data_IF_482569460841
#
_entry.id   IF_482569460841
#
_cell.length_a   1.000
_cell.length_b   1.000
_cell.length_c   1.000
_cell.angle_alpha   90.00
_cell.angle_beta   90.00
_cell.angle_gamma   90.00
#
_symmetry.space_group_name_H-M   'P 1'
#
loop_
_entity.id
_entity.type
_entity.pdbx_description
1 polymer ?
#
# COMPACT_ATOMS: atom_id res chain seq x y z
N UNK A 1 -10.53 33.89 -31.11
CA UNK A 1 -9.97 32.63 -29.91
C UNK A 1 -10.94 32.42 -28.47
N UNK A 2 -11.08 31.53 -28.54
CA UNK A 2 -11.96 31.57 -27.56
C UNK A 2 -11.42 30.44 -26.23
N UNK A 3 -11.71 30.96 -25.36
CA UNK A 3 -10.99 31.20 -23.71
C UNK A 3 -11.33 29.71 -23.78
N UNK A 4 -10.44 28.75 -23.68
CA UNK A 4 -9.93 27.25 -22.65
C UNK A 4 -10.43 27.17 -21.90
N UNK A 5 -11.73 27.17 -20.74
CA UNK A 5 -12.07 27.14 -20.01
C UNK A 5 -10.66 26.47 -18.93
N UNK A 6 -10.53 27.27 -18.02
CA UNK A 6 -9.47 26.75 -16.74
C UNK A 6 -10.53 26.15 -16.15
N UNK A 7 -10.14 24.47 -16.30
CA UNK A 7 -10.27 23.83 -15.33
C UNK A 7 -10.87 24.28 -13.30
N UNK A 8 -12.35 24.30 -12.92
CA UNK A 8 -12.39 24.97 -11.60
C UNK A 8 -11.89 23.70 -10.88
N UNK A 9 -10.26 23.56 -10.40
CA UNK A 9 -9.89 21.91 -10.04
C UNK A 9 -10.42 21.88 -8.55
N UNK A 10 -11.18 23.23 -7.90
CA UNK A 10 -12.11 23.89 -6.18
C UNK A 10 -13.42 23.99 -6.56
N UNK A 11 -14.18 23.71 -7.31
CA UNK A 11 -15.52 24.27 -7.80
C UNK A 11 -16.37 23.10 -6.86
N UNK A 12 -16.69 23.19 -5.54
CA UNK A 12 -17.27 22.39 -4.58
C UNK A 12 -18.28 22.89 -3.70
N UNK A 13 -18.73 22.24 -3.26
CA UNK A 13 -20.13 22.96 -2.47
C UNK A 13 -20.04 21.99 -0.85
N UNK A 14 -19.70 22.18 0.39
CA UNK A 14 -19.80 21.58 1.96
C UNK A 14 -21.19 21.37 2.06
N UNK A 15 -21.44 20.26 2.53
CA UNK A 15 -23.10 20.40 2.81
C UNK A 15 -22.72 18.73 4.20
N UNK A 16 -22.49 19.58 5.40
CA UNK A 16 -22.05 18.52 6.63
C UNK A 16 -21.47 17.58 6.44
N UNK A 17 -21.31 16.62 6.31
CA UNK A 17 -20.49 15.24 5.68
C UNK A 17 -20.44 14.89 4.19
N UNK A 18 -20.44 15.77 3.62
CA UNK A 18 -20.44 15.48 2.09
C UNK A 18 -19.52 16.97 0.90
N UNK A 19 -19.05 16.61 0.52
CA UNK A 19 -18.68 17.39 -0.39
C UNK A 19 -19.10 17.12 -1.86
N UNK A 20 -19.83 18.22 -2.46
CA UNK A 20 -20.34 17.52 -3.49
C UNK A 20 -19.81 18.59 -4.69
N UNK A 21 -19.31 17.75 -5.48
CA UNK A 21 -18.57 18.17 -6.62
C UNK A 21 -19.74 18.32 -8.10
N UNK A 22 -20.19 19.94 -9.08
CA UNK A 22 -21.21 19.73 -9.54
C UNK A 22 -20.28 18.98 -11.25
N UNK A 23 -20.31 17.69 -11.11
CA UNK A 23 -19.53 17.67 -12.85
C UNK A 23 -20.06 18.10 -13.75
N UNK A 24 -19.26 18.97 -14.48
CA UNK A 24 -19.51 19.48 -15.67
C UNK A 24 -20.15 19.27 -17.00
N UNK A 25 -20.43 17.83 -16.89
CA UNK A 25 -20.21 16.79 -18.04
C UNK A 25 -21.91 17.13 -18.39
N UNK A 26 -22.34 16.79 -19.70
CA UNK A 26 -23.86 17.26 -20.33
C UNK A 26 -24.69 16.16 -19.81
N UNK A 27 -23.94 15.26 -19.13
CA UNK A 27 -25.02 14.10 -18.15
C UNK A 27 -25.88 14.45 -17.29
N UNK A 28 -25.46 15.68 -16.56
CA UNK A 28 -26.55 16.27 -15.31
C UNK A 28 -26.36 15.43 -14.03
N UNK A 29 -25.04 14.54 -13.98
CA UNK A 29 -25.19 13.62 -12.67
C UNK A 29 -23.57 14.66 -11.78
N UNK A 30 -24.85 14.53 -10.77
CA UNK A 30 -23.78 15.02 -9.40
C UNK A 30 -22.98 14.27 -8.64
N UNK A 31 -22.13 14.63 -8.21
CA UNK A 31 -20.67 13.79 -7.60
C UNK A 31 -21.10 13.87 -6.33
N UNK A 32 -21.08 13.33 -5.27
CA UNK A 32 -20.45 13.87 -3.33
C UNK A 32 -19.70 12.98 -2.72
N UNK A 33 -19.02 13.23 -1.76
CA UNK A 33 -18.07 12.68 -1.51
C UNK A 33 -17.95 12.81 0.39
N UNK A 34 -18.00 11.40 0.88
CA UNK A 34 -17.26 11.28 2.22
C UNK A 34 -16.24 11.18 2.89
N UNK A 35 -15.55 11.41 3.45
CA UNK A 35 -14.40 10.75 4.30
C UNK A 35 -14.39 10.00 6.10
N UNK A 36 -14.10 9.25 6.16
CA UNK A 36 -14.28 8.69 7.05
C UNK A 36 -12.76 8.07 7.69
N UNK A 37 -12.83 8.43 8.96
CA UNK A 37 -11.59 8.02 9.50
C UNK A 37 -11.51 6.52 10.02
N UNK A 38 -10.64 5.15 9.96
CA UNK A 38 -11.21 3.71 10.31
C UNK A 38 -10.12 3.38 11.20
N UNK A 39 -9.63 2.70 12.32
CA UNK A 39 -8.94 2.06 12.63
C UNK A 39 -8.51 0.52 12.09
N UNK A 40 -9.80 -0.52 11.96
CA UNK A 40 -9.74 -1.28 10.94
C UNK A 40 -10.06 -1.14 9.43
N UNK A 41 -10.07 -1.18 8.73
CA UNK A 41 -10.23 -1.39 7.50
C UNK A 41 -11.13 -2.89 6.98
N UNK A 42 -10.57 -3.88 7.27
CA UNK A 42 -11.44 -5.10 7.07
C UNK A 42 -12.74 -5.17 7.31
N UNK A 43 -13.28 -4.86 8.39
CA UNK A 43 -14.74 -5.16 8.54
C UNK A 43 -15.80 -4.72 7.34
N UNK A 44 -14.77 -2.93 7.51
CA UNK A 44 -15.33 -1.84 6.81
C UNK A 44 -15.64 -2.36 5.04
N UNK A 45 -14.48 -3.20 4.75
CA UNK A 45 -14.73 -3.11 3.19
C UNK A 45 -15.62 -3.91 2.75
N UNK A 46 -16.19 -5.26 3.73
CA UNK A 46 -17.32 -6.12 3.05
C UNK A 46 -19.02 -4.97 3.16
N UNK A 47 -18.85 -3.99 4.09
CA UNK A 47 -20.25 -3.40 4.10
C UNK A 47 -20.03 -2.51 2.78
N UNK A 48 -18.86 -1.77 2.52
CA UNK A 48 -18.44 -0.68 1.38
C UNK A 48 -19.08 -1.93 0.31
N UNK A 49 -18.07 -3.21 -0.23
CA UNK A 49 -18.61 -3.60 -1.35
C UNK A 49 -20.10 -4.14 -1.69
N UNK A 50 -20.64 -4.50 -0.59
CA UNK A 50 -22.12 -4.70 -0.64
C UNK A 50 -23.00 -3.76 -0.91
N UNK A 51 -22.84 -2.34 -0.38
CA UNK A 51 -22.98 -0.72 -0.75
C UNK A 51 -22.92 -0.46 -2.41
N UNK A 52 -21.76 -0.99 -3.24
CA UNK A 52 -21.04 -0.88 -3.99
C UNK A 52 -22.20 -1.56 -5.22
N UNK A 53 -21.57 -3.16 -5.03
CA UNK A 53 -22.93 -3.82 -5.52
C UNK A 53 -24.17 -3.51 -5.86
N UNK A 54 -24.89 -2.91 -4.92
CA UNK A 54 -26.14 -2.36 -4.64
C UNK A 54 -26.32 -0.90 -5.29
N UNK A 55 -25.69 -0.84 -5.64
CA UNK A 55 -25.57 0.69 -6.10
C UNK A 55 -25.67 2.15 -5.38
N UNK A 56 -25.69 1.81 -4.22
CA UNK A 56 -25.98 3.15 -3.27
C UNK A 56 -24.92 4.16 -3.13
N UNK A 57 -23.55 3.50 -3.35
CA UNK A 57 -22.49 3.82 -2.99
C UNK A 57 -22.03 3.83 -4.29
N UNK A 58 -20.81 4.99 -5.42
CA UNK A 58 -20.50 4.94 -6.41
C UNK A 58 -19.14 4.17 -6.65
N UNK A 59 -17.91 4.75 -5.86
CA UNK A 59 -16.86 3.92 -5.54
C UNK A 59 -16.46 4.24 -4.37
N UNK A 60 -15.21 3.31 -3.52
CA UNK A 60 -14.55 4.06 -2.25
C UNK A 60 -13.46 3.42 -2.58
N UNK A 61 -12.67 4.63 -1.62
CA UNK A 61 -10.82 4.34 -1.84
C UNK A 61 -10.32 4.52 -0.41
N UNK A 62 -9.67 3.60 0.05
CA UNK A 62 -8.78 3.26 1.25
C UNK A 62 -7.59 3.78 0.30
N UNK A 63 -7.24 4.94 1.68
CA UNK A 63 -5.91 5.72 1.76
C UNK A 63 -5.29 5.40 2.51
N UNK A 64 -4.04 4.59 2.66
CA UNK A 64 -3.14 4.64 3.95
C UNK A 64 -1.37 5.60 3.94
N UNK A 65 -1.17 6.18 4.93
CA UNK A 65 -0.15 7.23 4.18
C UNK A 65 0.72 6.38 5.20
N UNK A 66 2.16 7.08 5.12
CA UNK A 66 3.85 6.09 5.76
C UNK A 66 2.80 6.05 7.27
N UNK A 67 2.97 6.90 7.95
CA UNK A 67 2.27 6.44 9.57
C UNK A 67 1.35 5.48 10.06
N UNK A 68 0.99 4.93 8.36
CA UNK A 68 -0.19 3.45 8.63
C UNK A 68 -1.28 4.22 9.42
N UNK A 69 -1.95 5.40 9.21
CA UNK A 69 -3.30 6.20 9.17
C UNK A 69 -4.26 5.59 8.11
N UNK A 70 -5.16 5.53 8.61
CA UNK A 70 -6.10 4.69 7.11
C UNK A 70 -7.54 5.83 7.15
N UNK A 71 -7.69 6.52 5.85
CA UNK A 71 -9.11 7.36 5.19
C UNK A 71 -9.40 6.43 4.36
N UNK A 72 -10.62 6.50 4.55
CA UNK A 72 -11.74 6.18 3.63
C UNK A 72 -12.36 7.24 2.95
N UNK A 73 -12.58 7.30 1.94
CA UNK A 73 -13.28 8.41 0.66
C UNK A 73 -14.18 7.49 0.16
N UNK A 74 -15.51 7.85 0.42
CA UNK A 74 -16.89 7.27 -0.50
C UNK A 74 -17.27 8.40 -1.28
N UNK A 75 -17.80 7.63 -2.77
CA UNK A 75 -18.30 8.53 -3.64
C UNK A 75 -19.11 7.88 -3.80
N UNK A 76 -20.34 8.99 -4.23
CA UNK A 76 -21.85 8.79 -4.65
C UNK A 76 -21.88 9.70 -6.11
N UNK A 77 -23.08 9.14 -6.29
CA UNK A 77 -23.33 9.82 -7.60
C UNK A 77 -25.01 9.09 -7.85
N UNK A 78 -25.94 10.20 -8.56
CA UNK A 78 -26.87 10.44 -8.39
C UNK A 78 -27.21 11.44 -9.60
N UNK A 79 -28.42 12.19 -10.33
CA UNK A 79 -29.04 12.54 -10.77
C UNK A 79 -29.66 13.68 -10.19
N UNK A 80 -30.18 13.33 -8.64
CA UNK A 80 -30.70 14.04 -7.95
C UNK A 80 -29.91 14.23 -6.45
N UNK A 81 -29.80 15.33 -6.04
CA UNK A 81 -29.01 15.65 -4.56
C UNK A 81 -29.75 14.92 -3.52
N UNK A 82 -31.16 14.65 -3.20
CA UNK A 82 -31.79 14.15 -2.33
C UNK A 82 -31.60 12.90 -2.32
N UNK A 83 -31.61 12.17 -3.75
CA UNK A 83 -31.12 10.93 -3.49
C UNK A 83 -29.46 10.72 -2.93
N UNK A 84 -28.50 11.15 -3.25
CA UNK A 84 -27.25 11.07 -2.63
C UNK A 84 -27.14 11.32 -1.25
N UNK A 85 -27.97 12.09 -0.42
CA UNK A 85 -28.23 12.65 1.21
C UNK A 85 -28.78 11.21 1.51
N UNK A 86 -29.74 10.75 0.70
CA UNK A 86 -30.45 9.58 1.38
C UNK A 86 -29.63 8.14 1.72
N UNK A 87 -29.27 8.20 0.54
CA UNK A 87 -27.97 6.60 0.13
C UNK A 87 -26.93 7.01 1.74
N UNK A 88 -26.46 8.06 1.28
CA UNK A 88 -25.45 8.58 2.46
C UNK A 88 -25.91 8.55 3.96
N UNK A 89 -26.91 8.52 4.21
CA UNK A 89 -27.75 8.30 5.80
C UNK A 89 -27.97 7.10 5.89
N UNK A 90 -28.33 6.17 4.44
CA UNK A 90 -28.61 5.04 4.70
C UNK A 90 -27.27 3.85 5.26
N UNK A 91 -26.20 4.99 4.62
CA UNK A 91 -24.71 4.36 4.86
C UNK A 91 -24.43 4.63 6.47
N UNK A 92 -24.81 6.05 6.36
CA UNK A 92 -24.38 6.82 7.86
C UNK A 92 -24.95 5.61 9.00
N UNK A 93 -26.11 5.43 8.93
CA UNK A 93 -26.91 4.78 10.01
C UNK A 93 -26.12 3.02 10.11
N UNK A 94 -25.92 2.69 8.75
CA UNK A 94 -25.22 1.27 8.84
C UNK A 94 -23.96 1.55 9.79
N UNK A 95 -23.17 2.49 9.52
CA UNK A 95 -21.71 2.47 9.92
C UNK A 95 -21.66 2.71 11.31
N UNK A 96 -22.55 3.81 11.95
CA UNK A 96 -23.12 4.32 13.19
C UNK A 96 -23.09 2.91 14.02
N UNK A 97 -24.33 1.70 13.60
CA UNK A 97 -24.11 0.75 14.15
C UNK A 97 -23.11 -0.02 14.84
N UNK A 98 -22.28 -0.17 13.29
CA UNK A 98 -21.06 -1.13 13.24
C UNK A 98 -20.03 -1.18 14.43
N UNK A 99 -19.50 0.25 14.71
CA UNK A 99 -18.49 0.48 15.16
C UNK A 99 -18.53 1.43 16.09
N UNK A 100 -18.31 2.11 17.56
CA UNK A 100 -18.09 3.34 17.44
C UNK A 100 -16.63 4.33 17.48
N UNK A 101 -15.75 3.18 16.81
CA UNK A 101 -14.35 3.49 16.47
C UNK A 101 -14.21 4.00 14.85
N UNK A 102 -15.22 4.61 14.14
CA UNK A 102 -15.68 4.71 13.20
C UNK A 102 -15.78 6.53 13.34
N UNK A 103 -15.20 7.13 12.89
CA UNK A 103 -15.14 8.61 12.36
C UNK A 103 -15.76 9.31 11.19
N UNK A 104 -16.72 10.22 10.72
CA UNK A 104 -17.06 10.66 9.75
C UNK A 104 -16.94 11.95 9.80
N UNK A 105 -15.97 12.49 9.05
CA UNK A 105 -15.55 14.23 8.81
C UNK A 105 -16.86 14.83 8.66
N UNK A 106 -17.02 16.13 9.20
CA UNK A 106 -17.81 17.08 8.85
C UNK A 106 -17.31 18.45 8.35
N UNK A 107 -17.58 19.09 7.76
CA UNK A 107 -17.58 20.63 7.55
C UNK A 107 -16.26 20.90 6.79
N UNK A 108 -15.74 22.03 8.00
CA UNK A 108 -14.33 22.04 7.32
C UNK A 108 -12.98 20.81 7.73
N UNK A 109 -13.78 20.00 8.59
CA UNK A 109 -12.55 18.23 8.65
C UNK A 109 -12.71 17.99 7.55
N UNK A 110 -13.52 17.66 7.30
CA UNK A 110 -14.22 16.52 6.01
C UNK A 110 -13.13 17.48 4.54
N UNK A 111 -13.23 18.79 4.65
CA UNK A 111 -13.05 19.61 3.41
C UNK A 111 -10.87 19.14 3.46
N UNK A 112 -10.12 19.56 4.82
CA UNK A 112 -9.14 19.63 5.04
C UNK A 112 -8.78 17.89 4.83
N UNK A 113 -9.48 16.88 5.55
CA UNK A 113 -9.36 15.51 5.32
C UNK A 113 -9.52 14.80 3.96
N UNK A 114 -10.41 15.52 2.85
CA UNK A 114 -10.66 14.82 1.56
C UNK A 114 -8.92 15.34 0.71
N UNK A 115 -8.97 16.79 0.97
CA UNK A 115 -8.25 17.39 0.21
C UNK A 115 -6.19 16.41 1.18
N UNK A 116 -6.04 16.06 1.94
CA UNK A 116 -5.00 15.57 2.79
C UNK A 116 -4.38 14.60 2.08
N UNK A 117 -3.53 14.83 0.82
CA UNK A 117 -3.41 13.93 -0.51
C UNK A 117 -1.66 14.40 -0.62
N UNK A 118 -0.96 14.70 1.06
CA UNK A 118 0.17 15.28 0.85
C UNK A 118 0.75 16.35 0.47
N UNK A 119 -0.19 17.20 -0.62
CA UNK A 119 0.10 18.53 -1.06
C UNK A 119 -1.26 19.28 -0.82
N UNK A 120 -0.53 20.43 0.47
CA UNK A 120 -1.93 21.45 0.72
C UNK A 120 -2.63 22.40 -0.82
N UNK A 121 -3.75 21.85 -1.32
CA UNK A 121 -3.97 21.96 -2.11
C UNK A 121 -4.83 23.09 -2.33
N UNK A 122 -5.22 23.62 -1.55
CA UNK A 122 -5.87 24.95 -1.10
C UNK A 122 -4.68 26.14 -0.82
N UNK A 123 -3.72 26.00 -0.91
CA UNK A 123 -2.33 26.64 -0.94
C UNK A 123 -2.69 27.83 -2.45
N UNK A 124 -2.93 28.93 -2.53
CA UNK A 124 -3.12 29.61 -3.42
C UNK A 124 -1.96 30.23 -4.58
N UNK A 125 -0.38 29.58 -3.93
CA UNK A 125 0.88 30.11 -4.83
C UNK A 125 1.59 28.62 -5.11
N UNK A 126 0.28 27.56 -5.48
CA UNK A 126 0.88 26.62 -6.03
C UNK A 126 0.66 26.99 -7.57
N UNK A 127 1.83 26.28 -7.98
CA UNK A 127 1.98 26.50 -9.30
C UNK A 127 2.71 24.78 -9.90
N UNK A 128 1.93 24.60 -10.66
CA UNK A 128 2.42 22.95 -11.28
C UNK A 128 2.56 23.23 -12.39
N UNK A 129 3.94 21.96 -12.71
CA UNK A 129 4.74 22.31 -14.03
C UNK A 129 4.49 20.63 -13.95
N UNK A 130 4.11 20.00 -15.69
CA UNK A 130 4.25 18.93 -15.91
C UNK A 130 5.67 18.76 -16.56
N UNK A 131 6.41 17.47 -15.81
CA UNK A 131 7.36 16.82 -16.72
C UNK A 131 7.23 15.66 -16.79
N UNK A 132 8.40 14.94 -17.71
CA UNK A 132 8.57 13.33 -18.19
C UNK A 132 7.86 12.73 -17.09
N UNK A 133 6.84 12.19 -17.28
CA UNK A 133 6.70 11.34 -15.75
C UNK A 133 6.19 11.68 -14.60
N UNK A 134 6.51 12.62 -14.41
CA UNK A 134 5.89 13.60 -12.71
C UNK A 134 5.26 14.95 -13.16
N UNK A 135 4.65 14.77 -12.28
CA UNK A 135 4.00 16.93 -11.62
C UNK A 135 4.96 17.66 -10.82
N UNK A 136 5.68 18.01 -11.23
CA UNK A 136 6.41 19.80 -10.33
C UNK A 136 5.31 20.26 -9.60
N UNK A 137 5.81 20.39 -8.14
CA UNK A 137 4.75 21.17 -7.61
C UNK A 137 5.60 22.01 -6.75
N UNK A 138 5.40 23.27 -7.21
CA UNK A 138 6.32 24.52 -6.71
C UNK A 138 4.98 25.48 -5.60
N UNK A 139 5.91 24.95 -4.27
CA UNK A 139 5.16 26.38 -2.84
C UNK A 139 6.21 27.06 -2.28
N UNK A 140 6.08 28.07 -2.28
CA UNK A 140 6.50 29.47 -0.97
C UNK A 140 8.14 28.76 -1.37
N UNK A 141 8.66 28.60 -3.02
CA UNK A 141 10.49 28.07 -2.91
C UNK A 141 10.91 26.63 -1.92
N UNK A 142 9.64 25.75 -2.20
CA UNK A 142 10.03 24.45 -2.53
C UNK A 142 9.64 24.09 -3.61
N UNK A 143 10.22 23.38 -4.59
CA UNK A 143 10.33 22.51 -5.66
C UNK A 143 9.98 20.29 -4.89
N UNK A 144 8.91 20.26 -5.17
CA UNK A 144 8.33 19.27 -5.07
C UNK A 144 8.29 18.00 -5.96
N UNK A 145 8.26 16.89 -6.49
CA UNK A 145 8.00 16.14 -7.95
C UNK A 145 6.98 15.16 -7.34
N UNK A 146 5.70 15.19 -7.67
CA UNK A 146 4.97 14.12 -7.60
C UNK A 146 4.88 12.89 -8.60
N UNK A 147 5.12 11.69 -8.31
CA UNK A 147 5.02 10.64 -8.84
C UNK A 147 4.02 9.33 -8.74
N UNK A 148 3.39 8.97 -9.72
CA UNK A 148 2.20 8.19 -9.44
C UNK A 148 2.61 6.86 -9.91
N UNK A 149 2.60 5.45 -9.37
CA UNK A 149 2.95 4.42 -9.32
C UNK A 149 1.81 3.54 -8.96
N UNK A 150 1.48 2.22 -10.15
CA UNK A 150 0.94 1.47 -9.74
C UNK A 150 1.12 0.15 -9.44
N UNK A 151 0.52 -0.10 -8.55
CA UNK A 151 1.14 -0.98 -7.59
C UNK A 151 0.70 -2.87 -7.93
N UNK A 152 1.41 -3.19 -8.25
CA UNK A 152 1.19 -4.84 -8.55
C UNK A 152 1.25 -5.85 -7.52
N UNK A 153 0.06 -6.26 -7.00
CA UNK A 153 -0.72 -7.40 -5.80
C UNK A 153 -1.01 -8.37 -6.49
N UNK A 154 -0.42 -8.79 -7.47
CA UNK A 154 -1.45 -10.30 -8.35
C UNK A 154 -0.05 -11.11 -8.13
N UNK A 155 1.02 -10.84 -7.39
CA UNK A 155 2.23 -11.79 -7.46
C UNK A 155 2.92 -12.64 -6.30
N UNK A 156 2.29 -12.19 -5.17
CA UNK A 156 2.28 -13.12 -3.88
C UNK A 156 1.48 -13.78 -3.44
N UNK A 157 1.78 -15.07 -3.38
CA UNK A 157 0.36 -16.32 -2.83
C UNK A 157 0.26 -16.37 -1.04
N UNK A 158 1.30 -15.63 -0.54
CA UNK A 158 1.34 -15.20 0.51
C UNK A 158 1.07 -13.82 1.46
N UNK A 159 -0.22 -13.57 0.84
CA UNK A 159 -0.43 -12.03 1.26
C UNK A 159 -1.35 -12.63 2.80
N UNK A 160 -0.39 -11.72 3.37
CA UNK A 160 -1.17 -10.90 4.75
C UNK A 160 -1.13 -9.80 5.08
N UNK A 161 -1.40 -9.48 6.12
CA UNK A 161 -1.00 -8.14 6.72
C UNK A 161 0.09 -7.40 7.05
N UNK A 162 1.58 -8.69 7.08
CA UNK A 162 3.08 -8.18 6.69
C UNK A 162 3.48 -8.05 5.96
N UNK A 163 3.01 -8.00 4.69
CA UNK A 163 3.13 -7.46 3.45
C UNK A 163 2.69 -5.94 3.09
N UNK A 164 1.91 -5.74 3.52
CA UNK A 164 1.53 -3.83 3.52
C UNK A 164 2.19 -3.09 4.35
N UNK A 165 2.27 -3.83 5.87
CA UNK A 165 3.23 -3.08 6.72
C UNK A 165 4.70 -2.57 6.52
N UNK A 166 5.24 -4.11 6.22
CA UNK A 166 6.49 -3.85 5.39
C UNK A 166 6.69 -3.18 4.54
N UNK A 167 5.88 -3.62 2.80
CA UNK A 167 6.04 -2.29 2.22
C UNK A 167 5.94 -0.75 2.47
N UNK A 168 4.89 -0.63 2.92
CA UNK A 168 4.83 0.89 3.94
C UNK A 168 6.61 1.40 4.86
N UNK A 169 6.97 0.23 5.56
CA UNK A 169 7.65 0.81 6.35
C UNK A 169 8.76 0.79 5.66
N UNK A 170 9.04 -0.05 4.55
CA UNK A 170 10.40 0.20 3.44
C UNK A 170 10.24 1.84 2.56
N UNK A 171 8.69 2.08 1.77
CA UNK A 171 8.86 2.84 1.35
C UNK A 171 8.76 4.27 2.42
N UNK A 172 8.43 4.26 3.72
CA UNK A 172 9.02 5.31 4.76
C UNK A 172 10.39 5.36 4.81
N UNK A 173 11.39 4.75 4.67
CA UNK A 173 13.14 4.44 4.95
C UNK A 173 13.91 5.18 3.98
N UNK A 174 12.58 5.41 2.43
CA UNK A 174 13.48 6.07 1.48
C UNK A 174 12.78 7.39 0.88
N UNK A 175 11.60 7.43 1.20
CA UNK A 175 10.92 8.62 0.94
C UNK A 175 10.19 9.41 2.40
N UNK A 176 10.23 10.29 2.48
CA UNK A 176 10.00 11.58 3.19
C UNK A 176 8.23 11.36 2.98
N UNK A 177 7.50 11.42 1.76
CA UNK A 177 6.44 11.40 2.08
C UNK A 177 5.65 10.60 0.58
N UNK A 178 4.35 9.72 1.13
CA UNK A 178 4.04 8.92 0.25
C UNK A 178 2.25 8.49 0.62
N UNK A 179 1.71 8.04 -0.23
CA UNK A 179 0.35 7.52 -0.01
C UNK A 179 -0.26 6.25 -0.76
N UNK A 180 -0.16 5.50 -0.07
CA UNK A 180 -0.51 4.56 -0.98
C UNK A 180 -2.30 4.21 -0.94
N UNK A 181 -2.94 4.27 -2.00
CA UNK A 181 -4.43 4.28 -1.97
C UNK A 181 -5.01 3.25 -2.91
N UNK A 182 -5.74 2.66 -2.43
CA UNK A 182 -6.54 1.34 -3.00
C UNK A 182 -8.12 1.85 -3.74
N UNK A 183 -8.58 1.99 -4.82
CA UNK A 183 -9.59 2.41 -5.22
C UNK A 183 -10.22 1.01 -5.32
N UNK A 184 -11.70 0.79 -5.42
CA UNK A 184 -12.87 0.04 -5.24
C UNK A 184 -14.36 0.43 -6.34
N UNK A 185 -14.57 -0.04 -7.17
CA UNK A 185 -15.84 0.31 -8.13
C UNK A 185 -16.43 -0.87 -8.52
N UNK A 186 -17.22 -0.36 -8.99
CA UNK A 186 -17.80 -1.55 -10.56
C UNK A 186 -17.36 -1.15 -12.22
N UNK A 187 -16.89 -2.13 -12.92
CA UNK A 187 -17.25 -1.78 -14.35
C UNK A 187 -18.19 -1.87 -15.09
N UNK A 188 -18.24 -1.44 -16.55
CA UNK A 188 -19.17 -1.34 -16.98
C UNK A 188 -20.14 -2.86 -17.57
N UNK A 189 -19.24 -3.91 -16.77
CA UNK A 189 -19.90 -5.45 -16.61
C UNK A 189 -20.40 -5.86 -15.49
N UNK A 190 -20.68 -4.76 -14.79
CA UNK A 190 -20.62 -5.06 -13.03
C UNK A 190 -20.08 -5.92 -12.54
N UNK A 191 -18.55 -6.00 -12.80
CA UNK A 191 -17.56 -6.61 -11.98
C UNK A 191 -17.19 -6.01 -11.31
N UNK A 192 -16.39 -5.80 -9.83
CA UNK A 192 -16.16 -5.65 -8.88
C UNK A 192 -14.49 -5.24 -9.01
N UNK A 193 -13.82 -4.25 -9.24
CA UNK A 193 -12.52 -3.77 -9.69
C UNK A 193 -11.67 -3.08 -8.91
N UNK A 194 -10.70 -3.38 -8.54
CA UNK A 194 -10.07 -3.09 -7.66
C UNK A 194 -8.56 -2.39 -8.29
N UNK A 195 -8.16 -1.02 -7.93
CA UNK A 195 -7.04 -0.32 -8.40
C UNK A 195 -6.11 0.26 -7.27
N UNK A 196 -4.75 -0.60 -7.31
CA UNK A 196 -4.30 0.42 -6.42
C UNK A 196 -2.92 1.21 -7.18
N UNK A 197 -3.04 2.04 -6.57
CA UNK A 197 -1.58 3.06 -6.56
C UNK A 197 -1.32 4.16 -5.45
N UNK A 198 0.65 3.92 -5.67
CA UNK A 198 0.84 4.59 -4.90
C UNK A 198 1.54 6.00 -5.49
N UNK A 199 0.89 6.97 -4.28
CA UNK A 199 1.97 8.48 -4.63
C UNK A 199 2.92 8.90 -4.12
N UNK A 200 4.13 9.51 -4.56
CA UNK A 200 5.44 9.38 -3.75
C UNK A 200 5.62 11.30 -4.25
N UNK A 201 5.96 11.62 -2.93
CA UNK A 201 6.51 13.60 -3.14
C UNK A 201 7.41 13.58 -2.67
N UNK A 202 8.20 13.43 -3.88
CA UNK A 202 9.61 13.50 -4.00
C UNK A 202 9.84 14.76 -3.52
N UNK A 203 11.25 15.16 -2.81
CA UNK A 203 11.88 16.50 -2.48
C UNK A 203 13.29 16.48 -3.26
N UNK A 204 14.28 17.68 -3.53
CA UNK A 204 15.20 17.70 -4.29
C UNK A 204 16.41 16.85 -4.35
N UNK A 205 16.31 16.14 -3.19
CA UNK A 205 17.65 15.29 -3.06
C UNK A 205 17.21 13.64 -3.53
N UNK A 206 15.63 13.48 -3.49
CA UNK A 206 15.36 12.44 -3.06
C UNK A 206 15.48 11.57 -5.05
N UNK A 207 16.60 11.76 -5.61
CA UNK A 207 16.46 11.01 -6.95
C UNK A 207 16.33 9.68 -6.97
N UNK A 208 16.19 8.42 -6.13
CA UNK A 208 16.15 7.38 -6.66
C UNK A 208 15.32 6.99 -7.20
N UNK A 209 15.26 6.04 -7.90
CA UNK A 209 14.34 5.19 -8.94
C UNK A 209 13.93 4.35 -8.41
N UNK A 210 12.35 4.77 -7.59
CA UNK A 210 11.76 4.21 -6.71
C UNK A 210 11.15 2.93 -7.12
N UNK A 211 10.89 3.01 -8.49
CA UNK A 211 10.59 1.98 -9.37
C UNK A 211 11.42 0.41 -9.12
N UNK A 212 12.66 1.15 -9.75
CA UNK A 212 13.57 0.47 -9.68
C UNK A 212 14.42 -0.75 -8.09
N UNK A 213 14.10 0.68 -7.47
CA UNK A 213 14.58 0.21 -6.03
C UNK A 213 13.98 -0.29 -5.48
N UNK A 214 11.88 -0.51 -5.54
CA UNK A 214 11.62 -1.12 -4.86
C UNK A 214 11.23 -2.62 -5.58
N UNK A 215 11.51 -2.18 -6.55
CA UNK A 215 11.10 -3.56 -7.53
C UNK A 215 12.29 -4.81 -7.34
N UNK A 216 13.64 -4.06 -7.08
CA UNK A 216 15.21 -5.04 -7.03
C UNK A 216 14.68 -5.29 -5.44
N UNK A 217 14.25 -4.82 -4.20
CA UNK A 217 13.87 -5.69 -2.74
C UNK A 217 13.15 -6.72 -2.92
N UNK A 218 12.17 -6.69 -3.97
CA UNK A 218 11.15 -7.59 -3.91
C UNK A 218 10.70 -8.64 -4.86
N UNK A 219 12.00 -8.33 -6.26
CA UNK A 219 12.77 -9.38 -6.94
C UNK A 219 11.24 -9.39 -7.98
N UNK A 220 10.15 -8.31 -8.30
CA UNK A 220 9.11 -8.89 -8.91
C UNK A 220 8.49 -7.17 -9.55
N UNK A 221 7.91 -7.20 -10.44
CA UNK A 221 7.75 -5.82 -10.26
C UNK A 221 6.39 -5.18 -9.81
N UNK A 222 6.75 -4.58 -8.60
CA UNK A 222 5.54 -4.62 -7.68
C UNK A 222 5.11 -3.06 -8.08
N UNK A 223 5.95 -2.27 -8.41
CA UNK A 223 5.97 -0.73 -8.94
C UNK A 223 6.16 -0.81 -10.48
N UNK A 224 4.89 0.03 -11.32
CA UNK A 224 5.38 0.54 -12.45
C UNK A 224 4.92 1.61 -12.61
N UNK A 225 5.94 2.92 -12.45
CA UNK A 225 5.77 4.36 -12.80
C UNK A 225 4.79 4.51 -13.93
N UNK A 226 3.61 5.24 -13.62
CA UNK A 226 2.32 5.73 -14.33
C UNK A 226 3.29 7.11 -15.03
N UNK A 227 2.89 7.55 -16.31
CA UNK A 227 3.12 8.67 -16.76
C UNK A 227 2.21 10.06 -16.25
N UNK A 228 1.94 10.78 -15.98
CA UNK A 228 1.05 12.09 -15.34
C UNK A 228 1.54 13.32 -15.84
N UNK A 229 0.15 13.49 -16.53
CA UNK A 229 -0.52 14.51 -17.16
C UNK A 229 -1.34 15.63 -16.44
N UNK A 230 -1.00 17.29 -16.40
CA UNK A 230 -1.91 18.13 -15.72
C UNK A 230 -2.98 17.48 -15.11
N UNK A 231 -4.13 17.07 -16.23
CA UNK A 231 -5.53 16.87 -16.10
C UNK A 231 -5.51 15.44 -15.09
N UNK A 232 -4.57 14.62 -14.86
CA UNK A 232 -4.40 13.57 -14.18
C UNK A 232 -4.80 14.18 -13.13
N UNK A 233 -4.59 15.40 -12.26
CA UNK A 233 -4.64 16.11 -11.06
C UNK A 233 -5.96 15.55 -10.18
N UNK A 234 -6.74 16.15 -11.42
CA UNK A 234 -8.50 15.72 -11.09
C UNK A 234 -8.55 14.39 -10.93
N UNK A 235 -7.90 13.38 -11.39
CA UNK A 235 -7.97 12.45 -11.28
C UNK A 235 -7.77 11.91 -9.56
N UNK A 236 -6.18 12.15 -9.42
CA UNK A 236 -5.63 12.01 -8.00
C UNK A 236 -6.94 12.17 -7.31
N UNK A 237 -7.28 13.82 -6.95
CA UNK A 237 -7.68 14.74 -5.92
C UNK A 237 -8.81 13.98 -5.74
N UNK A 238 -9.68 13.77 -6.87
CA UNK A 238 -11.19 13.28 -7.07
C UNK A 238 -11.00 11.56 -6.83
N UNK A 239 -9.47 11.19 -6.48
CA UNK A 239 -9.47 9.15 -6.27
C UNK A 239 -10.02 8.79 -7.54
N UNK A 240 -10.67 8.98 -8.72
CA UNK A 240 -10.89 8.50 -9.98
C UNK A 240 -9.90 7.78 -10.83
N UNK A 241 -10.00 6.36 -10.35
CA UNK A 241 -8.92 5.87 -11.09
C UNK A 241 -9.19 5.57 -12.73
N UNK A 242 -8.32 6.13 -13.53
CA UNK A 242 -8.35 5.29 -14.81
C UNK A 242 -8.05 3.52 -14.43
N UNK A 243 -9.08 2.70 -15.26
CA UNK A 243 -8.98 1.53 -15.34
C UNK A 243 -7.92 1.04 -15.57
N UNK A 244 -7.16 0.26 -14.06
CA UNK A 244 -6.11 -0.48 -14.16
C UNK A 244 -7.10 -1.94 -13.45
N UNK A 245 -7.60 -2.95 -13.92
CA UNK A 245 -8.50 -3.90 -13.44
C UNK A 245 -7.64 -4.86 -13.35
N UNK A 246 -7.69 -5.29 -11.74
CA UNK A 246 -7.42 -6.24 -10.84
C UNK A 246 -8.71 -6.93 -10.69
N UNK A 247 -8.68 -8.24 -11.28
CA UNK A 247 -10.07 -9.37 -11.43
C UNK A 247 -10.13 -9.86 -10.00
N UNK A 248 -8.65 -10.29 -8.77
CA UNK A 248 -9.46 -11.10 -7.59
C UNK A 248 -9.34 -10.56 -6.94
N UNK A 249 -10.62 -10.07 -5.86
CA UNK A 249 -10.79 -9.30 -4.64
C UNK A 249 -10.28 -10.70 -3.53
N UNK A 250 -10.45 -11.71 -3.72
CA UNK A 250 -10.45 -12.68 -2.85
C UNK A 250 -8.89 -13.15 -1.81
N UNK A 251 -7.77 -12.94 -3.39
CA UNK A 251 -6.60 -13.00 -2.87
C UNK A 251 -6.14 -11.73 -1.79
N UNK A 252 -7.17 -10.33 -1.90
CA UNK A 252 -6.64 -9.39 -1.20
C UNK A 252 -7.24 -9.16 0.22
N UNK A 253 -8.38 -9.97 0.19
CA UNK A 253 -8.96 -10.39 1.27
C UNK A 253 -8.02 -10.69 2.25
N UNK A 254 -7.23 -11.98 1.68
CA UNK A 254 -6.34 -12.46 2.19
C UNK A 254 -5.33 -11.86 3.00
N UNK A 255 -4.83 -10.72 2.32
CA UNK A 255 -3.73 -9.58 2.66
C UNK A 255 -4.44 -9.17 3.92
N UNK A 256 -5.98 -8.93 4.11
CA UNK A 256 -6.53 -8.33 4.84
C UNK A 256 -7.07 -9.58 6.35
N UNK A 257 -6.76 -10.34 6.00
CA UNK A 257 -7.52 -10.92 7.04
C UNK A 257 -6.44 -11.74 8.25
N UNK A 258 -6.50 -11.65 8.99
CA UNK A 258 -5.95 -11.81 10.50
C UNK A 258 -5.63 -13.45 10.43
N UNK A 259 -6.08 -14.78 9.82
CA UNK A 259 -6.16 -15.98 10.41
C UNK A 259 -5.82 -16.63 8.76
N UNK A 260 -4.44 -17.52 9.45
CA UNK A 260 -3.94 -18.68 9.04
C UNK A 260 -3.54 -19.47 9.70
N UNK A 261 -3.54 -20.77 9.94
CA UNK A 261 -3.47 -21.96 9.58
C UNK A 261 -2.56 -22.23 11.27
N UNK A 262 -2.16 -23.31 11.77
CA UNK A 262 -1.39 -23.92 12.53
C UNK A 262 -0.07 -24.43 12.63
N UNK A 263 0.50 -24.26 11.58
CA UNK A 263 2.00 -23.87 11.12
C UNK A 263 2.49 -23.07 11.09
N UNK A 264 1.52 -21.25 11.10
CA UNK A 264 2.24 -20.56 11.38
C UNK A 264 2.35 -20.13 12.85
N UNK A 265 1.89 -20.66 14.01
CA UNK A 265 1.94 -20.76 15.05
C UNK A 265 3.76 -20.91 15.19
N UNK A 266 4.33 -22.12 15.08
CA UNK A 266 5.79 -21.91 15.48
C UNK A 266 6.77 -21.34 14.49
N UNK A 267 6.22 -20.46 13.03
CA UNK A 267 6.68 -19.87 12.79
C UNK A 267 6.80 -18.40 12.86
N UNK A 268 5.85 -18.14 13.38
CA UNK A 268 5.56 -16.60 14.47
C UNK A 268 5.95 -16.42 15.18
N UNK A 269 5.76 -17.63 16.40
CA UNK A 269 6.85 -17.74 17.73
C UNK A 269 8.01 -18.27 17.62
N UNK A 270 9.09 -18.39 16.84
CA UNK A 270 10.33 -18.00 15.99
C UNK A 270 10.99 -16.76 15.92
N UNK A 271 9.81 -15.98 15.06
CA UNK A 271 9.67 -14.74 14.48
C UNK A 271 9.88 -13.57 15.45
N UNK A 272 8.76 -13.73 16.84
CA UNK A 272 8.75 -13.31 17.48
C UNK A 272 10.02 -13.73 18.67
N UNK A 273 10.81 -14.57 19.08
CA UNK A 273 11.80 -14.95 20.02
C UNK A 273 13.34 -14.60 19.01
N UNK A 274 12.99 -14.43 17.76
CA UNK A 274 14.15 -13.81 17.08
C UNK A 274 13.98 -12.21 17.02
N UNK A 275 12.83 -11.38 16.79
CA UNK A 275 13.10 -9.99 16.61
C UNK A 275 13.34 -9.71 18.73
N UNK A 276 12.70 -10.27 19.20
CA UNK A 276 13.25 -10.08 20.99
C UNK A 276 14.46 -10.16 21.02
N UNK A 277 15.29 -11.04 20.72
CA UNK A 277 16.34 -11.49 21.13
C UNK A 277 17.53 -10.58 20.01
N UNK A 278 16.96 -9.62 18.71
CA UNK A 278 17.59 -8.51 18.15
C UNK A 278 17.55 -7.44 19.25
N UNK A 279 16.51 -7.09 19.56
CA UNK A 279 15.94 -5.95 20.72
C UNK A 279 17.00 -5.95 22.02
N UNK A 280 16.97 -7.20 22.50
CA UNK A 280 17.75 -7.74 23.65
C UNK A 280 19.40 -7.26 23.39
N UNK A 281 19.50 -7.70 22.25
CA UNK A 281 21.21 -7.50 22.12
C UNK A 281 21.26 -6.06 20.87
N UNK A 282 20.16 -5.17 21.16
CA UNK A 282 20.08 -3.93 20.41
C UNK A 282 20.77 -4.03 18.60
N UNK A 283 20.78 -5.55 18.21
CA UNK A 283 20.91 -5.64 16.70
C UNK A 283 20.06 -4.93 15.98
N UNK A 284 20.69 -4.20 14.71
CA UNK A 284 20.01 -3.06 13.80
C UNK A 284 19.78 -4.23 12.67
N UNK A 285 18.41 -4.23 12.95
CA UNK A 285 17.98 -5.09 11.16
C UNK A 285 16.95 -4.47 10.73
N UNK A 286 16.54 -4.70 9.55
CA UNK A 286 15.13 -4.20 8.72
C UNK A 286 14.73 -5.88 8.29
N UNK A 287 13.50 -6.03 8.73
CA UNK A 287 12.70 -7.44 8.43
C UNK A 287 11.94 -6.57 6.99
N UNK A 288 12.22 -7.42 5.61
CA UNK A 288 11.99 -7.06 4.53
C UNK A 288 10.41 -7.89 4.35
N UNK A 289 10.56 -9.27 4.91
CA UNK A 289 8.83 -9.92 5.09
C UNK A 289 9.43 -11.02 6.11
N UNK A 290 8.22 -11.75 6.46
CA UNK A 290 8.36 -12.99 7.06
C UNK A 290 9.99 -13.92 6.82
N UNK A 291 10.05 -13.80 5.35
CA UNK A 291 10.73 -14.70 5.15
C UNK A 291 12.05 -14.27 5.08
N UNK A 292 12.30 -12.88 5.15
CA UNK A 292 13.73 -12.39 4.89
C UNK A 292 13.96 -10.86 5.89
N UNK A 293 14.87 -11.27 6.66
CA UNK A 293 15.84 -10.29 7.51
C UNK A 293 16.75 -10.07 7.16
N UNK A 294 17.17 -8.16 7.07
CA UNK A 294 18.23 -7.91 6.62
C UNK A 294 19.53 -7.30 7.95
N UNK A 295 20.67 -7.58 8.67
CA UNK A 295 21.55 -7.08 9.51
C UNK A 295 22.25 -6.24 9.25
N UNK A 296 22.42 -5.44 9.60
CA UNK A 296 23.54 -3.68 9.27
C UNK A 296 24.00 -4.06 7.66
N UNK A 297 22.50 -4.28 6.90
CA UNK A 297 23.17 -4.19 5.57
C UNK A 297 24.50 -5.38 4.74
N UNK A 298 24.86 -6.17 5.79
CA UNK A 298 25.43 -7.27 5.18
C UNK A 298 25.32 -8.39 5.61
N UNK A 299 24.39 -8.84 6.95
CA UNK A 299 23.60 -10.28 6.48
C UNK A 299 22.43 -10.43 6.05
N UNK A 300 22.24 -11.29 5.42
CA UNK A 300 20.52 -11.69 4.83
C UNK A 300 20.02 -12.99 5.58
N UNK A 301 19.31 -12.78 6.31
CA UNK A 301 18.57 -13.98 7.16
C UNK A 301 17.70 -14.48 6.14
N UNK A 302 17.80 -15.63 6.06
CA UNK A 302 16.65 -16.31 4.87
C UNK A 302 15.68 -17.56 5.05
N UNK A 303 14.35 -17.20 5.52
CA UNK A 303 13.73 -17.84 6.35
C UNK A 303 13.22 -19.10 5.00
N UNK A 304 13.36 -20.41 5.47
CA UNK A 304 12.75 -21.39 4.31
C UNK A 304 11.79 -22.63 5.40
N UNK A 305 10.55 -22.41 5.15
CA UNK A 305 9.95 -23.64 5.35
C UNK A 305 9.57 -24.38 5.16
N UNK A 306 9.97 -24.65 3.83
CA UNK A 306 10.00 -26.06 3.08
C UNK A 306 11.06 -25.97 2.09
N UNK A 307 12.14 -26.61 1.74
CA UNK A 307 13.11 -27.16 0.79
C UNK A 307 11.94 -27.01 -0.41
N UNK A 308 12.57 -26.47 -1.67
CA UNK A 308 12.36 -25.96 -2.84
C UNK A 308 13.98 -25.51 -3.32
N UNK A 309 14.43 -26.77 -4.33
CA UNK A 309 16.15 -26.46 -4.13
C UNK A 309 16.15 -25.33 -5.17
N UNK A 310 15.14 -24.92 -6.00
CA UNK A 310 15.11 -23.79 -6.95
C UNK A 310 15.05 -22.46 -6.25
N UNK A 311 14.20 -22.47 -5.00
CA UNK A 311 14.39 -21.67 -4.28
C UNK A 311 15.30 -21.05 -3.46
N UNK A 312 16.14 -21.90 -2.93
CA UNK A 312 17.56 -21.75 -2.37
C UNK A 312 18.42 -21.58 -3.56
N UNK A 313 18.40 -22.04 -4.57
CA UNK A 313 19.61 -21.29 -5.72
C UNK A 313 19.45 -20.66 -6.23
N UNK A 314 18.04 -19.98 -5.85
CA UNK A 314 17.82 -18.41 -6.67
C UNK A 314 18.37 -17.38 -5.77
N UNK A 315 18.21 -17.71 -4.51
CA UNK A 315 18.60 -17.07 -4.03
C UNK A 315 19.67 -16.86 -3.46
N UNK A 316 20.47 -17.82 -3.22
CA UNK A 316 22.18 -18.41 -3.13
C UNK A 316 22.74 -17.23 -4.41
N UNK A 317 22.09 -17.82 -5.79
CA UNK A 317 22.61 -17.14 -6.86
C UNK A 317 22.51 -15.28 -7.27
N UNK A 318 21.47 -14.55 -6.37
CA UNK A 318 20.59 -13.58 -6.26
C UNK A 318 21.20 -12.75 -4.96
N UNK A 319 21.88 -13.29 -3.94
CA UNK A 319 22.11 -12.25 -2.79
C UNK A 319 23.58 -12.79 -2.39
N UNK A 320 24.03 -13.90 -2.47
CA UNK A 320 25.48 -14.39 -2.56
C UNK A 320 26.47 -13.92 -2.32
N UNK A 321 26.93 -12.81 -2.99
CA UNK A 321 27.97 -12.34 -3.64
C UNK A 321 27.63 -10.88 -2.68
N UNK A 322 26.56 -10.54 -2.22
CA UNK A 322 26.33 -8.93 -2.10
C UNK A 322 26.47 -9.47 -0.45
N UNK A 323 25.26 -10.39 -0.34
CA UNK A 323 25.42 -10.62 1.50
C UNK A 323 25.92 -11.82 1.85
N UNK A 324 26.31 -12.06 3.30
CA UNK A 324 26.48 -12.88 3.99
C UNK A 324 24.82 -13.72 4.52
N UNK A 325 24.61 -14.59 4.17
CA UNK A 325 23.65 -15.66 4.02
C UNK A 325 23.23 -16.69 5.13
N UNK A 326 22.29 -16.42 6.23
CA UNK A 326 21.78 -17.55 6.87
C UNK A 326 20.51 -18.03 6.01
N UNK A 327 20.49 -19.43 5.94
CA UNK A 327 19.08 -19.92 6.10
C UNK A 327 19.15 -20.67 7.00
N UNK A 328 17.50 -20.56 7.46
CA UNK A 328 17.03 -20.97 8.60
C UNK A 328 16.15 -22.06 7.97
N UNK A 329 16.08 -23.20 8.46
CA UNK A 329 15.21 -24.08 7.87
C UNK A 329 13.83 -24.71 9.24
N UNK A 330 12.95 -25.10 8.98
CA UNK A 330 11.94 -25.82 9.88
C UNK A 330 11.90 -26.91 10.12
N UNK A 331 12.12 -27.47 8.87
CA UNK A 331 12.21 -29.14 8.94
C UNK A 331 13.71 -29.83 9.14
N UNK A 332 14.01 -31.11 9.68
CA UNK A 332 15.71 -31.56 10.08
C UNK A 332 15.88 -32.18 8.92
N UNK A 333 15.44 -32.79 8.24
CA UNK A 333 15.25 -33.57 6.84
C UNK A 333 15.84 -32.82 5.88
N UNK A 334 14.89 -31.37 6.16
CA UNK A 334 15.14 -30.59 4.92
C UNK A 334 16.84 -29.74 5.00
N UNK A 335 16.77 -29.47 6.60
CA UNK A 335 18.15 -29.24 7.19
C UNK A 335 19.45 -29.90 6.79
N UNK A 336 18.98 -30.88 6.94
CA UNK A 336 20.06 -32.41 6.32
C UNK A 336 20.29 -32.49 4.85
N UNK A 337 19.36 -32.27 4.33
CA UNK A 337 19.66 -32.21 2.81
C UNK A 337 20.13 -31.34 1.88
N UNK A 338 19.73 -30.21 2.50
CA UNK A 338 20.83 -28.62 2.05
C UNK A 338 22.31 -28.86 2.46
N UNK A 339 22.36 -29.20 3.40
CA UNK A 339 23.82 -29.46 4.24
C UNK A 339 24.81 -30.49 3.81
N UNK A 340 24.15 -31.00 3.12
CA UNK A 340 25.05 -32.34 2.46
C UNK A 340 25.26 -31.86 0.77
N UNK A 341 24.58 -30.84 0.34
CA UNK A 341 24.69 -30.46 -1.37
C UNK A 341 26.42 -29.94 -1.24
N UNK A 342 27.25 -30.91 -2.02
CA UNK A 342 28.86 -30.13 -2.22
C UNK A 342 28.40 -28.71 -2.42
N UNK A 343 28.28 -28.70 -3.60
CA UNK A 343 28.37 -27.08 -4.13
C UNK A 343 27.56 -25.63 -3.07
N UNK A 344 27.26 -26.22 -2.09
CA UNK A 344 26.48 -25.26 -0.84
C UNK A 344 27.64 -25.26 0.22
N UNK A 345 28.16 -26.25 0.41
CA UNK A 345 29.26 -26.69 1.51
C UNK A 345 30.19 -25.79 1.17
N UNK A 346 30.82 -25.41 0.28
CA UNK A 346 32.07 -24.10 -0.21
C UNK A 346 31.62 -23.25 -0.25
N UNK A 347 30.40 -22.73 0.21
CA UNK A 347 30.17 -21.25 0.30
C UNK A 347 30.40 -20.83 1.34
N UNK A 348 31.83 -19.98 1.60
CA UNK A 348 32.29 -19.66 2.81
C UNK A 348 30.85 -18.54 3.70
N UNK A 349 30.16 -17.62 3.00
CA UNK A 349 29.12 -16.59 3.51
C UNK A 349 28.03 -17.11 3.63
N UNK A 350 27.77 -18.57 3.84
CA UNK A 350 26.70 -19.24 3.93
C UNK A 350 26.27 -20.19 5.19
N UNK A 351 25.39 -19.66 5.77
CA UNK A 351 25.31 -20.37 7.03
C UNK A 351 24.09 -21.53 7.00
N UNK A 352 23.85 -22.19 7.02
CA UNK A 352 22.45 -23.12 6.98
C UNK A 352 22.20 -23.78 8.50
N UNK A 353 20.87 -23.10 9.37
CA UNK A 353 21.05 -23.06 10.36
C UNK A 353 19.74 -24.29 10.57
N UNK A 354 19.53 -24.61 11.71
CA UNK A 354 17.81 -25.62 12.24
C UNK A 354 17.53 -24.61 12.82
N UNK A 355 16.30 -24.06 12.17
CA UNK A 355 15.52 -23.08 13.61
C UNK A 355 15.23 -23.21 15.31
N UNK A 356 15.62 -24.53 15.53
CA UNK A 356 16.09 -25.15 16.86
C UNK A 356 17.26 -24.61 17.67
N UNK A 357 18.44 -25.03 16.71
CA UNK A 357 19.44 -25.13 16.79
C UNK A 357 20.20 -23.05 16.65
N UNK A 358 18.82 -22.32 15.98
CA UNK A 358 19.71 -20.93 16.01
C UNK A 358 19.95 -19.71 17.29
N UNK A 359 19.27 -20.68 18.17
CA UNK A 359 19.83 -19.85 19.02
C UNK A 359 21.16 -19.92 19.72
N UNK A 360 21.86 -20.78 19.50
CA UNK A 360 23.38 -20.94 19.69
C UNK A 360 24.42 -20.15 18.45
N UNK A 361 23.60 -19.84 17.53
CA UNK A 361 24.46 -19.16 16.34
C UNK A 361 24.61 -17.92 16.32
N UNK A 362 23.47 -16.75 16.71
CA UNK A 362 22.82 -15.41 16.83
C UNK A 362 24.27 -15.11 17.50
N UNK A 363 25.38 -15.51 19.01
CA UNK A 363 26.53 -15.53 19.28
C UNK A 363 27.52 -14.46 17.79
N UNK A 364 27.36 -15.01 16.59
CA UNK A 364 27.99 -14.85 15.77
C UNK A 364 27.63 -13.01 15.13
N UNK A 365 27.03 -12.13 15.10
CA UNK A 365 26.06 -11.46 15.14
C UNK A 365 26.59 -10.28 15.65
N UNK A 366 27.40 -10.57 17.03
CA UNK A 366 28.30 -9.32 17.58
C UNK A 366 29.58 -9.32 17.02
#
# INVERSE_FOLDING_TARGET
MSSKGKYQLFTYKLDEYLIFYPSLNSNRKIMAFSVISVQEVIDLIEILKEYVEKRIIYYYSVQIDFDLQKTMIICFRDEQKENIIKSFYILKNQLDSFSKKIHIYANKLLESKFFDLMIDWNDHNIEINQKINALDIINRKRERNLKMYYVDLRLNNDYDNGFLVSFIKILKNYFTKGVLIFNFKHNSEKEYVFSPFLLLLLENYQREDAENLINDIYEYRILSLKKLYLEDIILIIWRISDSYETKNLKSLMEIFNKNHSKKKEIYRDFLYKLKKKFSDLEIKYHHINDKLILIEKKDLIVIVPSLKYNDIREILEKFYPKYSISLITFNKLDHENISKIDKIRDLKRLNIIYFEDFEYDLLKFN
#
